data_IF_466723890552
#
_entry.id   IF_466723890552
#
_cell.length_a   1.000
_cell.length_b   1.000
_cell.length_c   1.000
_cell.angle_alpha   90.00
_cell.angle_beta   90.00
_cell.angle_gamma   90.00
#
_symmetry.space_group_name_H-M   'P 1'
#
loop_
_entity.id
_entity.type
_entity.pdbx_description
1 polymer ?
#
# COMPACT_ATOMS: atom_id res chain seq x y z
N UNK A 1 6.86 -53.93 49.74
CA UNK A 1 7.36 -52.83 48.38
C UNK A 1 6.26 -52.67 47.64
N UNK A 2 5.70 -51.80 47.18
CA UNK A 2 4.41 -51.80 46.45
C UNK A 2 4.95 -50.85 45.47
N UNK A 3 4.90 -51.09 44.18
CA UNK A 3 5.33 -50.77 43.07
C UNK A 3 4.03 -49.69 42.08
N UNK A 4 3.96 -48.57 42.00
CA UNK A 4 2.54 -47.72 41.81
C UNK A 4 2.89 -47.43 40.09
N UNK A 5 2.22 -47.43 39.50
CA UNK A 5 2.11 -47.39 38.02
C UNK A 5 2.20 -45.86 37.72
N UNK A 6 3.41 -45.83 37.03
CA UNK A 6 3.82 -44.49 35.75
C UNK A 6 1.88 -43.85 35.17
N UNK A 7 1.18 -43.07 34.70
CA UNK A 7 0.12 -42.56 34.01
C UNK A 7 0.89 -41.48 33.38
N UNK A 8 1.00 -42.06 32.04
CA UNK A 8 1.30 -41.20 30.83
C UNK A 8 -0.35 -40.49 30.62
N UNK A 9 0.19 -39.21 31.06
CA UNK A 9 -1.14 -38.25 30.43
C UNK A 9 -0.62 -37.71 29.24
N UNK A 10 -1.25 -38.16 28.04
CA UNK A 10 -1.41 -37.57 26.78
C UNK A 10 -1.85 -35.48 26.65
N UNK A 11 -0.53 -35.15 26.88
CA UNK A 11 -0.95 -33.60 26.80
C UNK A 11 -1.05 -33.12 24.98
N UNK A 12 -2.95 -33.02 24.57
CA UNK A 12 -2.38 -32.42 23.02
C UNK A 12 -2.04 -30.84 23.22
N UNK A 13 -1.09 -30.52 22.82
CA UNK A 13 -0.92 -29.56 22.58
C UNK A 13 -1.91 -28.95 21.02
N UNK A 14 -2.82 -28.28 21.57
CA UNK A 14 -3.37 -27.27 20.12
C UNK A 14 -2.39 -25.82 20.20
N UNK A 15 -1.72 -26.03 19.03
CA UNK A 15 -1.02 -25.40 18.44
C UNK A 15 -1.89 -24.27 17.74
N UNK A 16 -2.81 -23.18 18.17
CA UNK A 16 -3.57 -21.80 17.76
C UNK A 16 -2.37 -21.35 16.74
N UNK A 17 -2.28 -21.73 15.87
CA UNK A 17 -1.94 -20.36 15.00
C UNK A 17 -2.60 -19.21 14.79
N UNK A 18 -2.22 -18.19 15.44
CA UNK A 18 -3.02 -17.25 15.14
C UNK A 18 -2.04 -16.03 13.83
N UNK A 19 -2.93 -16.87 12.34
CA UNK A 19 -2.33 -15.76 11.53
C UNK A 19 -2.81 -14.08 12.23
N UNK A 20 -2.59 -13.55 12.84
CA UNK A 20 -2.67 -11.84 12.89
C UNK A 20 -2.96 -11.48 11.25
N UNK A 21 -3.76 -11.04 10.53
CA UNK A 21 -4.23 -10.33 9.35
C UNK A 21 -3.64 -8.92 9.88
N UNK A 22 -2.55 -8.82 9.69
CA UNK A 22 -1.77 -7.74 9.76
C UNK A 22 -1.63 -7.03 8.20
N UNK A 23 -3.03 -5.93 8.46
CA UNK A 23 -2.83 -4.93 7.34
C UNK A 23 -1.89 -4.50 7.05
N UNK A 24 -1.45 -4.51 5.95
CA UNK A 24 0.07 -4.31 5.18
C UNK A 24 0.36 -2.69 6.31
N UNK A 25 1.41 -2.65 6.17
CA UNK A 25 2.16 -1.48 6.60
C UNK A 25 3.50 -0.83 6.06
N UNK A 26 3.68 0.14 5.83
CA UNK A 26 4.85 0.85 4.91
C UNK A 26 5.74 -0.14 4.67
N UNK A 27 6.52 -0.22 3.61
CA UNK A 27 7.73 -0.46 3.80
C UNK A 27 9.13 0.78 3.96
N UNK A 28 10.05 0.28 4.85
CA UNK A 28 11.19 1.26 4.66
C UNK A 28 11.44 2.34 3.09
N UNK A 29 10.88 3.15 3.80
CA UNK A 29 11.18 4.52 2.72
C UNK A 29 12.48 5.25 2.76
N UNK A 30 13.35 4.32 1.43
CA UNK A 30 14.75 5.09 1.41
C UNK A 30 14.42 6.07 0.48
N UNK A 31 14.73 7.42 0.57
CA UNK A 31 14.55 7.96 -0.46
C UNK A 31 16.20 8.40 -1.01
N UNK A 32 16.04 8.64 -2.29
CA UNK A 32 17.56 8.84 -3.39
C UNK A 32 17.67 10.60 -3.73
N UNK A 33 18.60 10.68 -3.15
CA UNK A 33 18.94 12.70 -2.97
C UNK A 33 19.20 12.86 -4.72
N UNK A 34 19.09 12.19 -5.62
CA UNK A 34 19.46 12.42 -6.84
C UNK A 34 18.23 12.65 -7.93
N UNK A 35 16.88 12.00 -6.88
CA UNK A 35 15.24 12.22 -7.24
C UNK A 35 14.89 13.39 -6.91
N UNK A 36 13.90 14.35 -7.85
CA UNK A 36 13.59 15.36 -7.44
C UNK A 36 11.78 15.02 -7.99
N UNK A 37 11.71 14.13 -7.09
CA UNK A 37 9.92 14.33 -8.03
C UNK A 37 9.22 14.71 -7.81
N UNK A 38 9.15 15.83 -7.26
CA UNK A 38 8.18 17.27 -7.06
C UNK A 38 9.57 18.27 -7.34
N UNK A 39 10.13 18.49 -8.36
CA UNK A 39 10.80 19.45 -9.23
C UNK A 39 10.17 20.85 -9.30
N UNK A 40 9.15 21.21 -9.72
CA UNK A 40 8.27 21.91 -10.26
C UNK A 40 7.45 22.54 -8.79
N UNK A 41 7.39 22.43 -7.51
CA UNK A 41 6.51 22.64 -6.32
C UNK A 41 4.81 22.27 -6.60
N UNK A 42 4.71 21.45 -6.88
CA UNK A 42 3.29 20.87 -7.51
C UNK A 42 1.96 21.80 -6.69
N UNK A 43 1.25 22.58 -6.96
CA UNK A 43 0.20 23.20 -5.95
C UNK A 43 -1.10 21.98 -6.05
N UNK A 44 -2.04 21.68 -5.90
CA UNK A 44 -2.19 22.49 -4.31
C UNK A 44 -0.70 21.60 -3.12
N UNK A 45 -0.63 21.84 -1.86
CA UNK A 45 0.40 21.29 -0.99
C UNK A 45 -0.26 21.34 0.44
N UNK A 46 -0.74 20.00 0.78
CA UNK A 46 -1.83 19.78 1.40
C UNK A 46 -1.04 19.20 2.99
N UNK A 47 -1.23 17.97 2.61
CA UNK A 47 -0.37 16.74 3.10
C UNK A 47 1.08 16.16 2.38
N UNK A 48 2.21 16.90 2.58
CA UNK A 48 3.06 16.37 1.46
C UNK A 48 3.46 15.16 2.22
N UNK A 49 3.72 13.90 0.91
CA UNK A 49 4.38 12.96 1.30
C UNK A 49 4.94 12.51 0.58
N UNK A 50 6.81 12.14 0.80
CA UNK A 50 7.61 11.67 0.59
C UNK A 50 7.75 10.20 0.25
N UNK A 51 7.86 9.45 -0.77
CA UNK A 51 8.16 8.08 -1.13
C UNK A 51 9.40 7.67 -1.92
N UNK A 52 10.12 7.10 -2.19
CA UNK A 52 11.12 6.47 -3.17
C UNK A 52 11.05 6.89 -4.23
N UNK A 53 9.69 6.39 -4.70
CA UNK A 53 9.24 6.57 -6.02
C UNK A 53 8.66 7.72 -6.24
N UNK A 54 7.85 8.69 -5.59
CA UNK A 54 7.26 9.62 -5.94
C UNK A 54 6.67 10.21 -4.47
N UNK A 55 6.31 11.50 -5.12
CA UNK A 55 6.07 12.71 -4.03
C UNK A 55 4.21 12.85 -4.02
N UNK A 56 3.88 13.05 -2.92
CA UNK A 56 2.36 13.17 -3.25
C UNK A 56 1.84 14.42 -2.85
N UNK A 57 0.60 14.87 -2.70
CA UNK A 57 -0.48 15.93 -1.81
C UNK A 57 -1.30 15.24 -1.46
N UNK A 58 -1.42 14.70 0.04
CA UNK A 58 -3.06 14.22 -0.04
C UNK A 58 -4.13 15.36 0.43
N UNK A 59 -5.54 15.09 -0.21
CA UNK A 59 -6.38 16.28 0.61
C UNK A 59 -6.86 16.03 1.65
N UNK A 60 -6.86 17.85 2.55
CA UNK A 60 -6.83 17.77 3.94
C UNK A 60 -8.30 17.92 4.13
N UNK A 61 -8.43 18.93 5.55
CA UNK A 61 -9.49 19.41 6.08
C UNK A 61 -9.97 20.88 5.24
N UNK A 62 -8.61 20.98 5.03
CA UNK A 62 -8.64 23.00 4.42
C UNK A 62 -9.83 23.50 3.80
N UNK A 63 -10.96 22.93 3.18
CA UNK A 63 -11.72 23.52 2.20
C UNK A 63 -13.39 22.40 2.44
N UNK A 64 -13.74 22.18 3.61
CA UNK A 64 -15.06 21.58 4.72
C UNK A 64 -15.38 20.09 3.92
N UNK A 65 -14.07 19.65 2.57
CA UNK A 65 -14.31 18.33 2.25
C UNK A 65 -13.26 17.50 2.11
N UNK A 66 -13.00 16.54 3.01
CA UNK A 66 -11.84 16.26 2.81
C UNK A 66 -11.92 14.31 2.59
N UNK A 67 -11.54 14.18 1.59
CA UNK A 67 -11.59 12.90 0.51
C UNK A 67 -10.21 11.93 1.15
N UNK A 68 -9.31 12.94 1.70
CA UNK A 68 -8.26 12.01 2.18
C UNK A 68 -7.17 11.14 1.01
N UNK A 69 -8.06 11.42 -0.37
CA UNK A 69 -7.30 11.10 -1.26
C UNK A 69 -6.03 11.94 -1.51
N UNK A 70 -5.07 11.45 -2.87
CA UNK A 70 -4.13 12.69 -3.49
C UNK A 70 -5.10 13.38 -4.62
N UNK A 71 -4.34 14.65 -4.12
CA UNK A 71 -4.71 15.35 -5.28
C UNK A 71 -4.00 15.93 -6.64
N UNK A 72 -2.25 15.48 -6.27
CA UNK A 72 -1.29 15.11 -7.21
C UNK A 72 -0.73 14.30 -6.72
N UNK A 73 -0.04 13.11 -7.79
CA UNK A 73 1.23 12.27 -7.43
C UNK A 73 1.95 12.84 -8.63
N UNK A 74 3.65 12.91 -8.14
CA UNK A 74 4.37 13.17 -9.09
C UNK A 74 5.66 12.70 -8.68
N UNK A 75 6.37 11.94 -10.12
CA UNK A 75 7.47 11.23 -10.02
C UNK A 75 8.52 11.43 -11.22
N UNK A 76 9.00 10.89 -10.71
CA UNK A 76 10.98 11.28 -12.17
C UNK A 76 11.00 9.77 -12.68
N UNK A 77 10.92 10.25 -13.74
CA UNK A 77 11.54 8.90 -14.71
C UNK A 77 12.92 8.90 -15.44
N UNK A 78 14.02 8.11 -14.56
CA UNK A 78 15.25 7.98 -15.01
C UNK A 78 15.43 6.86 -15.99
N UNK A 79 16.52 6.50 -16.91
CA UNK A 79 16.90 5.39 -17.80
C UNK A 79 17.53 4.38 -16.73
N UNK A 80 16.68 2.98 -16.75
CA UNK A 80 17.33 2.17 -16.11
C UNK A 80 18.45 0.78 -16.67
N UNK A 81 19.18 1.05 -16.08
CA UNK A 81 20.95 0.24 -16.92
C UNK A 81 19.88 -1.31 -17.01
N UNK A 82 19.26 -1.84 -16.87
CA UNK A 82 19.26 -3.21 -16.89
C UNK A 82 17.89 -3.58 -17.13
N UNK A 83 17.26 -4.57 -18.35
CA UNK A 83 15.69 -4.79 -17.72
C UNK A 83 15.21 -4.86 -16.45
N UNK A 84 14.31 -5.24 -16.50
CA UNK A 84 13.39 -5.55 -14.92
C UNK A 84 13.03 -7.05 -15.21
N UNK A 85 13.11 -7.63 -14.45
CA UNK A 85 12.45 -9.05 -13.89
C UNK A 85 11.23 -8.80 -13.61
N UNK A 86 10.78 -10.10 -13.17
CA UNK A 86 8.88 -10.09 -12.29
C UNK A 86 9.28 -9.61 -11.50
N UNK A 87 7.76 -8.29 -11.30
CA UNK A 87 7.49 -7.70 -10.39
C UNK A 87 7.46 -8.75 -8.97
N UNK A 88 7.90 -7.89 -7.41
CA UNK A 88 7.00 -8.56 -6.59
C UNK A 88 5.87 -8.99 -6.51
N UNK A 89 5.50 -10.01 -5.49
CA UNK A 89 3.73 -10.30 -5.34
C UNK A 89 3.34 -9.41 -4.44
N UNK A 90 2.15 -8.52 -5.04
CA UNK A 90 1.49 -7.38 -4.61
C UNK A 90 0.99 -8.11 -3.10
N UNK A 91 0.80 -7.47 -2.23
CA UNK A 91 0.33 -7.67 -0.67
C UNK A 91 -1.44 -7.89 -0.65
N UNK A 92 -1.91 -9.19 -0.07
CA UNK A 92 -3.14 -9.38 -0.18
C UNK A 92 -3.63 -8.73 0.21
N UNK A 93 -3.79 -7.77 0.87
CA UNK A 93 -4.78 -6.41 1.33
C UNK A 93 -3.69 -5.13 1.39
N UNK A 94 -4.44 -3.87 0.59
CA UNK A 94 -4.25 -2.66 0.39
C UNK A 94 -4.07 -2.24 1.87
N UNK A 95 -2.58 -1.23 2.18
CA UNK A 95 -2.51 -0.42 2.90
C UNK A 95 -3.25 0.14 3.30
N UNK A 96 -4.01 0.73 4.43
CA UNK A 96 -4.81 1.85 4.52
C UNK A 96 -4.18 2.64 5.58
N UNK A 97 -3.79 3.89 5.31
CA UNK A 97 -3.32 4.97 5.85
C UNK A 97 -4.54 5.46 6.73
N UNK A 98 -3.95 5.28 8.18
CA UNK A 98 -4.82 5.70 9.34
C UNK A 98 -4.62 7.13 9.60
N UNK A 99 -3.67 7.76 9.10
CA UNK A 99 -3.25 9.14 10.19
C UNK A 99 -4.37 10.07 10.17
N UNK A 100 -5.45 9.81 9.09
CA UNK A 100 -6.38 10.60 9.30
C UNK A 100 -7.63 10.35 9.00
N UNK A 101 -8.28 8.90 9.28
CA UNK A 101 -9.05 8.45 9.40
C UNK A 101 -10.39 9.04 8.36
N UNK A 102 -9.61 9.42 7.02
CA UNK A 102 -10.46 10.18 6.04
C UNK A 102 -10.19 9.23 4.69
N UNK A 103 -9.34 8.69 4.70
CA UNK A 103 -9.29 7.77 3.11
C UNK A 103 -9.84 6.79 3.33
N UNK A 104 -10.56 6.57 1.88
CA UNK A 104 -10.96 5.07 1.68
C UNK A 104 -10.18 3.44 2.27
N UNK A 105 -10.78 2.92 2.85
CA UNK A 105 -10.10 1.28 3.46
C UNK A 105 -10.34 0.78 1.91
N UNK A 106 -9.64 -0.69 2.35
CA UNK A 106 -9.51 -1.78 1.35
C UNK A 106 -10.90 -2.33 0.91
N UNK A 107 -11.93 -1.95 1.91
CA UNK A 107 -13.32 -2.58 2.30
C UNK A 107 -14.02 -1.62 0.88
N UNK A 108 -13.68 -0.44 1.45
CA UNK A 108 -14.68 0.19 0.30
C UNK A 108 -14.54 0.08 -1.15
N UNK A 109 -13.79 -0.27 -1.73
CA UNK A 109 -14.03 -0.47 -3.07
C UNK A 109 -14.35 -2.14 -3.37
N UNK A 110 -14.82 -2.52 -1.98
CA UNK A 110 -15.68 -3.90 -2.24
C UNK A 110 -16.71 -3.79 -2.70
N UNK A 111 -17.27 -4.26 -3.83
CA UNK A 111 -18.65 -3.87 -4.38
C UNK A 111 -19.07 -2.63 -5.11
N UNK A 112 -17.81 -1.90 -4.66
CA UNK A 112 -17.91 -0.53 -5.56
C UNK A 112 -18.10 0.10 -6.87
N UNK A 113 -18.37 -1.05 -7.79
CA UNK A 113 -17.88 -1.17 -9.36
C UNK A 113 -16.58 -0.14 -9.47
N UNK A 114 -15.92 -0.08 -8.69
CA UNK A 114 -14.28 0.78 -9.03
C UNK A 114 -13.69 0.16 -8.71
N UNK A 115 -12.29 0.06 -9.61
CA UNK A 115 -10.93 -0.66 -9.10
C UNK A 115 -10.37 0.39 -8.58
N UNK A 116 -9.12 -0.34 -8.28
CA UNK A 116 -8.01 0.52 -7.04
C UNK A 116 -7.24 0.68 -8.24
N UNK A 117 -7.08 1.85 -8.93
CA UNK A 117 -6.13 2.51 -9.69
C UNK A 117 -4.82 3.28 -9.25
N UNK A 118 -3.60 2.37 -9.48
CA UNK A 118 -2.37 3.28 -9.09
C UNK A 118 -2.17 4.58 -9.89
N UNK A 119 -1.53 5.89 -9.03
CA UNK A 119 -1.52 6.36 -9.60
C UNK A 119 0.16 7.15 -10.29
N UNK A 120 1.17 6.52 -9.36
CA UNK A 120 1.81 5.78 -9.18
C UNK A 120 2.48 4.46 -9.78
N UNK A 121 2.49 4.36 -11.35
CA UNK A 121 2.53 2.84 -11.83
C UNK A 121 3.47 1.40 -10.63
N UNK A 122 2.96 0.93 -10.50
CA UNK A 122 3.59 0.04 -9.75
C UNK A 122 5.29 -0.50 -10.41
N UNK A 123 5.35 -0.44 -11.98
CA UNK A 123 6.39 -0.82 -12.54
C UNK A 123 7.34 0.23 -12.37
N UNK A 124 7.00 1.66 -12.73
CA UNK A 124 7.87 2.50 -12.30
C UNK A 124 8.40 2.43 -10.91
N UNK A 125 8.08 2.22 -9.90
CA UNK A 125 8.72 2.12 -9.10
C UNK A 125 9.56 0.93 -8.24
N UNK A 126 8.94 -0.18 -9.21
CA UNK A 126 9.58 -1.49 -9.58
C UNK A 126 11.05 -1.30 -9.57
N UNK A 127 11.33 -0.02 -10.50
CA UNK A 127 12.55 0.41 -11.26
C UNK A 127 13.28 0.81 -9.94
N UNK A 128 12.98 1.05 -8.34
CA UNK A 128 13.57 1.42 -7.95
C UNK A 128 14.10 0.63 -6.14
N UNK A 129 13.09 -0.58 -6.65
CA UNK A 129 13.18 -1.63 -5.57
C UNK A 129 11.93 -2.24 -5.10
N UNK A 130 12.12 -3.62 -4.64
CA UNK A 130 10.64 -4.02 -3.55
C UNK A 130 10.08 -3.19 -3.10
N UNK A 131 11.03 -2.22 -2.13
CA UNK A 131 10.16 -1.39 -1.40
C UNK A 131 9.19 -0.05 -2.06
N UNK A 132 9.68 0.25 -2.84
CA UNK A 132 9.42 0.98 -3.77
C UNK A 132 7.88 0.95 -3.91
N UNK A 133 7.97 -0.48 -4.90
CA UNK A 133 6.97 -1.21 -5.54
C UNK A 133 5.86 -1.70 -4.45
N UNK A 134 6.39 -2.08 -3.33
CA UNK A 134 5.48 -2.66 -2.37
C UNK A 134 4.24 -0.98 -1.59
N UNK A 135 5.12 -0.37 -1.37
CA UNK A 135 4.80 1.43 -1.23
C UNK A 135 4.07 2.20 -2.30
N UNK A 136 3.41 2.01 -3.34
CA UNK A 136 2.40 2.25 -4.01
C UNK A 136 0.93 1.24 -3.79
N UNK A 137 0.97 0.03 -2.64
CA UNK A 137 -0.41 -0.27 -2.66
C UNK A 137 -0.82 -0.31 -1.38
N UNK A 138 -0.84 1.00 -1.72
CA UNK A 138 -1.64 2.17 -0.41
C UNK A 138 -2.89 2.40 -0.45
N UNK A 139 -3.88 2.53 0.30
CA UNK A 139 -5.32 2.92 -0.56
C UNK A 139 -5.28 4.31 -0.60
N UNK A 140 -3.91 5.41 -0.45
CA UNK A 140 -3.90 6.48 -0.25
C UNK A 140 -2.76 7.27 -1.92
N UNK A 141 -2.39 6.24 -2.34
CA UNK A 141 -1.89 7.24 -3.64
C UNK A 141 -3.03 6.61 -4.34
N UNK A 142 -3.84 6.24 -4.37
CA UNK A 142 -5.12 6.10 -5.35
C UNK A 142 -5.66 6.90 -5.80
N UNK A 143 -5.60 7.06 -6.60
CA UNK A 143 -6.86 8.50 -7.80
C UNK A 143 -7.82 7.51 -7.84
N UNK A 144 -9.03 7.25 -7.51
CA UNK A 144 -10.04 6.81 -8.01
C UNK A 144 -10.04 7.01 -10.19
N UNK A 145 -10.68 6.54 -10.03
CA UNK A 145 -11.05 6.66 -11.70
C UNK A 145 -9.65 5.17 -12.93
N UNK A 146 -10.04 4.02 -12.51
CA UNK A 146 -10.31 3.28 -13.60
C UNK A 146 -11.66 2.78 -13.57
N UNK A 147 -12.86 3.40 -14.81
CA UNK A 147 -13.77 3.07 -14.89
C UNK A 147 -13.60 1.38 -15.61
N UNK A 148 -13.38 0.32 -15.49
CA UNK A 148 -13.56 -0.70 -16.13
C UNK A 148 -14.74 -0.97 -16.62
N UNK A 149 -15.42 -0.70 -17.55
CA UNK A 149 -16.60 -1.18 -18.11
C UNK A 149 -16.48 -3.39 -18.05
N UNK A 150 -16.05 -3.68 -17.17
CA UNK A 150 -15.96 -4.77 -16.97
C UNK A 150 -16.75 -6.01 -16.56
N UNK A 151 -17.89 -6.48 -17.32
CA UNK A 151 -18.77 -7.38 -16.99
C UNK A 151 -18.36 -7.76 -15.35
N UNK A 152 -19.34 -7.41 -14.64
CA UNK A 152 -19.63 -7.94 -13.06
C UNK A 152 -20.42 -9.49 -13.38
N UNK A 153 -20.12 -10.49 -14.10
CA UNK A 153 -21.07 -11.63 -13.81
C UNK A 153 -21.54 -11.87 -12.37
N UNK A 154 -22.37 -11.71 -12.16
CA UNK A 154 -23.14 -12.01 -10.36
C UNK A 154 -22.94 -13.78 -10.04
#
# INVERSE_FOLDING_TARGET
>A
MKRTPLRYSAALLVLVLAFEANASEYRPIELDPNYSHDRWVTQPQDIIREFRAYTTSFDSKDNDIALGIPEWVAYEIKPHPQPLGASPARPSEWMTDSEQGLAPTDDSYKHSKYDRGHMCQKYIAWRLGANADWNTHTTNPLCNFIWTEGNHST
#
